data_IF_859575356324
#
_entry.id   IF_859575356324
#
_cell.length_a   1.000
_cell.length_b   1.000
_cell.length_c   1.000
_cell.angle_alpha   90.00
_cell.angle_beta   90.00
_cell.angle_gamma   90.00
#
_symmetry.space_group_name_H-M   'P 1'
#
loop_
_entity.id
_entity.type
_entity.pdbx_description
1 polymer ?
#
# COMPACT_ATOMS: atom_id res chain seq x y z
N UNK A 1 -28.21 22.28 5.58
CA UNK A 1 -27.78 20.99 6.16
C UNK A 1 -28.12 20.14 4.85
N UNK A 2 -27.28 20.40 4.07
CA UNK A 2 -27.71 19.55 2.68
C UNK A 2 -27.15 19.87 1.38
N UNK A 3 -25.61 19.80 1.83
CA UNK A 3 -23.63 20.38 1.74
C UNK A 3 -23.08 18.83 1.44
N UNK A 4 -23.33 18.21 2.41
CA UNK A 4 -22.44 17.50 2.87
C UNK A 4 -22.17 15.90 2.42
N UNK A 5 -23.49 15.68 1.72
CA UNK A 5 -24.38 14.52 0.83
C UNK A 5 -23.49 14.25 -0.10
N UNK A 6 -23.40 15.28 -1.29
CA UNK A 6 -23.02 15.56 -2.86
C UNK A 6 -21.22 15.90 -2.83
N UNK A 7 -20.71 14.93 -2.17
CA UNK A 7 -19.35 14.91 -2.50
C UNK A 7 -18.70 13.52 -2.01
N UNK A 8 -20.08 12.90 -1.79
CA UNK A 8 -19.25 11.45 -2.04
C UNK A 8 -20.10 10.80 -2.52
N UNK A 9 -20.99 11.34 -3.99
CA UNK A 9 -21.63 10.84 -5.25
C UNK A 9 -20.92 11.36 -6.29
N UNK A 10 -19.72 10.36 -6.68
CA UNK A 10 -19.37 10.13 -7.67
C UNK A 10 -18.10 9.49 -7.48
N UNK A 11 -17.37 9.00 -6.50
CA UNK A 11 -16.78 7.62 -7.07
C UNK A 11 -17.12 6.91 -8.43
N UNK A 12 -16.52 7.65 -9.75
CA UNK A 12 -17.04 6.95 -10.46
C UNK A 12 -16.32 5.38 -10.87
N UNK A 13 -16.57 4.63 -11.87
CA UNK A 13 -16.26 3.15 -11.22
C UNK A 13 -14.97 2.87 -12.62
N UNK A 14 -14.51 3.78 -13.50
CA UNK A 14 -13.04 4.18 -13.61
C UNK A 14 -12.39 4.48 -12.23
N UNK A 15 -12.49 5.67 -11.42
CA UNK A 15 -11.74 5.75 -10.54
C UNK A 15 -11.80 4.75 -9.49
N UNK A 16 -12.87 4.01 -8.90
CA UNK A 16 -12.62 2.39 -8.40
C UNK A 16 -11.60 1.77 -8.64
N UNK A 17 -11.75 1.48 -10.27
CA UNK A 17 -11.36 0.35 -11.18
C UNK A 17 -9.62 1.19 -10.94
N UNK A 18 -9.15 2.04 -11.17
CA UNK A 18 -7.43 3.08 -11.06
C UNK A 18 -7.23 3.12 -9.80
N UNK A 19 -7.89 2.64 -9.04
CA UNK A 19 -7.64 2.48 -7.24
C UNK A 19 -7.33 1.03 -7.13
N UNK A 20 -8.59 0.27 -7.46
CA UNK A 20 -8.18 -1.40 -7.12
C UNK A 20 -6.95 -1.72 -7.96
N UNK A 21 -6.49 -1.38 -9.28
CA UNK A 21 -5.41 -1.57 -10.38
C UNK A 21 -4.05 -1.09 -9.15
N UNK A 22 -3.90 0.45 -8.47
CA UNK A 22 -2.60 0.57 -8.31
C UNK A 22 -2.43 -0.11 -6.86
N UNK A 23 -3.28 -1.03 -6.00
CA UNK A 23 -3.54 -1.96 -4.97
C UNK A 23 -2.67 -3.01 -5.38
N UNK A 24 -3.10 -3.74 -6.33
CA UNK A 24 -2.92 -4.98 -6.41
C UNK A 24 -1.65 -4.90 -7.38
N UNK A 25 -1.17 -3.47 -7.89
CA UNK A 25 0.38 -3.53 -8.36
C UNK A 25 1.25 -3.41 -6.86
N UNK A 26 0.47 -2.89 -6.26
CA UNK A 26 1.56 -2.65 -5.08
C UNK A 26 2.15 -4.31 -4.22
N UNK A 27 0.60 -4.98 -3.80
CA UNK A 27 0.68 -6.27 -3.54
C UNK A 27 1.41 -7.21 -4.29
N UNK A 28 1.39 -7.13 -5.68
CA UNK A 28 2.14 -8.13 -6.29
C UNK A 28 4.03 -7.51 -6.49
N UNK A 29 3.95 -6.39 -6.61
CA UNK A 29 5.51 -6.11 -6.82
C UNK A 29 5.91 -6.23 -5.53
N UNK A 30 5.40 -5.94 -4.11
CA UNK A 30 5.96 -6.52 -2.99
C UNK A 30 6.06 -7.92 -2.90
N UNK A 31 5.13 -9.13 -2.98
CA UNK A 31 5.79 -10.20 -3.10
C UNK A 31 6.59 -11.01 -4.54
N UNK A 32 7.01 -9.95 -5.13
CA UNK A 32 8.05 -10.37 -6.36
C UNK A 32 9.29 -10.10 -5.54
N UNK A 33 9.63 -8.93 -4.96
CA UNK A 33 10.60 -8.18 -4.05
C UNK A 33 10.85 -10.09 -3.02
N UNK A 34 9.59 -9.83 -2.07
CA UNK A 34 10.02 -10.71 -1.06
C UNK A 34 10.38 -11.64 -1.62
N UNK A 35 9.86 -12.82 -2.51
CA UNK A 35 10.55 -13.91 -3.38
C UNK A 35 11.69 -13.74 -3.56
N UNK A 36 12.13 -12.68 -4.37
CA UNK A 36 13.85 -12.35 -4.57
C UNK A 36 14.41 -12.42 -3.25
N UNK A 37 13.72 -11.86 -2.33
CA UNK A 37 14.64 -11.22 -1.27
C UNK A 37 15.12 -12.42 0.00
N UNK A 38 14.02 -13.24 -0.15
CA UNK A 38 14.49 -14.18 0.62
C UNK A 38 15.32 -15.57 0.05
N UNK A 39 15.60 -15.63 -1.53
CA UNK A 39 16.25 -16.28 -1.68
C UNK A 39 17.72 -16.66 -1.09
N UNK A 40 18.62 -15.67 -1.05
CA UNK A 40 19.98 -15.36 -0.55
C UNK A 40 19.57 -16.05 0.96
N UNK A 41 18.38 -15.74 1.99
CA UNK A 41 18.59 -15.88 3.37
C UNK A 41 18.29 -17.68 3.48
N UNK A 42 18.17 -18.35 2.05
CA UNK A 42 17.71 -19.92 2.14
C UNK A 42 18.86 -20.70 1.56
N UNK A 43 20.38 -20.26 1.52
CA UNK A 43 21.65 -20.29 0.97
C UNK A 43 22.83 -20.09 1.52
N UNK A 44 22.66 -18.96 2.70
CA UNK A 44 23.37 -18.39 3.36
C UNK A 44 23.59 -19.26 4.37
N UNK A 45 24.69 -19.23 5.18
CA UNK A 45 24.98 -19.86 6.56
C UNK A 45 23.85 -19.04 7.43
N UNK A 46 24.40 -19.40 8.92
CA UNK A 46 23.59 -19.03 9.82
C UNK A 46 22.66 -17.80 10.16
N UNK A 47 21.84 -17.52 10.63
CA UNK A 47 21.18 -16.37 9.79
C UNK A 47 21.42 -15.73 11.20
N UNK A 48 21.73 -14.44 10.88
CA UNK A 48 21.53 -13.03 12.03
C UNK A 48 20.58 -12.67 12.42
N UNK A 49 20.24 -11.93 13.52
CA UNK A 49 19.09 -11.42 14.18
C UNK A 49 17.98 -10.73 13.15
N UNK A 50 18.71 -10.11 12.16
CA UNK A 50 18.25 -8.92 11.42
C UNK A 50 17.58 -9.86 10.08
N UNK A 51 17.94 -10.71 9.53
CA UNK A 51 17.75 -12.19 8.76
C UNK A 51 16.82 -12.74 9.15
N UNK A 52 16.40 -13.23 10.64
CA UNK A 52 15.16 -13.94 10.96
C UNK A 52 14.02 -13.13 10.72
N UNK A 53 14.18 -11.99 11.50
CA UNK A 53 13.32 -10.61 11.43
C UNK A 53 12.91 -10.75 10.03
N UNK A 54 13.41 -10.46 8.94
CA UNK A 54 13.12 -10.39 7.38
C UNK A 54 12.22 -11.49 7.02
N UNK A 55 13.08 -12.37 7.31
CA UNK A 55 12.21 -14.30 7.16
C UNK A 55 10.82 -14.11 7.75
N UNK A 56 10.73 -13.82 9.39
CA UNK A 56 9.26 -14.33 9.80
C UNK A 56 8.40 -12.95 8.82
N UNK A 57 8.65 -11.70 8.93
CA UNK A 57 8.02 -10.66 8.38
C UNK A 57 7.63 -11.18 7.13
N UNK A 58 8.34 -11.56 6.26
CA UNK A 58 7.75 -11.97 4.74
C UNK A 58 7.00 -13.19 4.89
N UNK A 59 7.18 -14.08 6.08
CA UNK A 59 5.85 -15.55 6.15
C UNK A 59 5.07 -14.90 6.67
N UNK A 60 4.47 -13.59 7.15
CA UNK A 60 3.64 -13.39 7.34
C UNK A 60 2.68 -12.47 5.78
N UNK A 61 3.79 -11.48 5.79
CA UNK A 61 3.20 -10.44 4.39
C UNK A 61 2.61 -11.78 3.40
N UNK A 62 3.86 -12.44 2.60
CA UNK A 62 3.06 -13.01 1.39
C UNK A 62 1.90 -13.91 1.59
N UNK A 63 1.23 -14.45 2.33
CA UNK A 63 -0.13 -15.09 2.19
C UNK A 63 -0.86 -14.25 2.63
N UNK A 64 -0.76 -12.51 3.29
CA UNK A 64 -1.87 -11.93 3.01
C UNK A 64 -2.15 -11.23 1.61
N UNK A 65 -0.90 -10.92 1.28
CA UNK A 65 -0.59 -10.25 -0.17
C UNK A 65 -1.24 -10.94 -1.02
N UNK A 66 -0.88 -12.37 -0.80
CA UNK A 66 -1.62 -13.40 -1.93
C UNK A 66 -3.26 -13.34 -1.92
N UNK A 67 -3.44 -13.15 -0.64
CA UNK A 67 -4.96 -13.36 -0.67
C UNK A 67 -5.66 -12.52 -0.84
N UNK A 68 -5.28 -10.74 -1.14
CA UNK A 68 -6.09 -9.89 -1.28
C UNK A 68 -5.91 -10.02 -2.61
N UNK A 69 -4.41 -10.04 -3.28
CA UNK A 69 -4.51 -10.10 -5.01
C UNK A 69 -5.44 -10.97 -5.30
N UNK A 70 -5.88 -12.25 -4.85
CA UNK A 70 -6.84 -12.90 -5.60
C UNK A 70 -8.11 -12.28 -5.16
N UNK A 71 -8.81 -11.50 -4.38
CA UNK A 71 -10.16 -11.35 -4.03
C UNK A 71 -10.23 -10.12 -4.96
N UNK A 72 -9.20 -9.33 -5.00
CA UNK A 72 -9.04 -8.28 -6.37
C UNK A 72 -9.17 -8.17 -7.51
N UNK A 73 -8.84 -9.45 -7.83
CA UNK A 73 -8.87 -10.53 -9.39
C UNK A 73 -10.35 -11.30 -9.75
N UNK A 74 -10.92 -11.33 -8.57
CA UNK A 74 -12.38 -12.32 -8.13
C UNK A 74 -13.31 -11.34 -9.18
N UNK A 75 -14.27 -11.83 -9.92
CA UNK A 75 -15.50 -11.28 -10.84
C UNK A 75 -16.57 -11.30 -9.60
N UNK A 76 -16.89 -10.24 -8.55
CA UNK A 76 -17.93 -10.15 -7.80
C UNK A 76 -19.07 -10.10 -8.21
N UNK A 77 -19.38 -10.02 -9.13
CA UNK A 77 -20.94 -10.13 -9.81
C UNK A 77 -21.78 -10.61 -8.87
N UNK A 78 -21.90 -10.29 -8.02
CA UNK A 78 -23.03 -10.95 -6.96
C UNK A 78 -23.16 -11.33 -5.37
N UNK A 79 -22.01 -11.04 -5.03
CA UNK A 79 -21.56 -11.14 -3.55
C UNK A 79 -21.50 -10.68 -3.02
N UNK A 80 -22.05 -10.53 -1.44
CA UNK A 80 -21.25 -9.34 -0.52
C UNK A 80 -20.08 -9.54 0.11
N UNK A 81 -19.45 -9.04 -0.30
CA UNK A 81 -17.84 -8.52 0.17
C UNK A 81 -17.78 -7.60 1.59
N UNK A 82 -16.98 -8.22 2.00
CA UNK A 82 -17.37 -7.55 3.88
C UNK A 82 -15.93 -6.78 3.04
N UNK A 83 -16.03 -5.39 3.31
CA UNK A 83 -14.87 -4.49 2.82
C UNK A 83 -13.65 -4.61 3.93
N UNK A 84 -13.65 -5.02 5.31
CA UNK A 84 -13.07 -4.86 6.43
C UNK A 84 -12.30 -5.95 6.26
N UNK A 85 -11.99 -6.92 6.02
CA UNK A 85 -11.64 -8.18 6.23
C UNK A 85 -9.87 -7.91 5.27
N UNK A 86 -10.75 -7.17 4.09
CA UNK A 86 -9.33 -7.45 3.33
C UNK A 86 -8.67 -6.16 3.61
N UNK A 87 -9.00 -5.18 4.21
CA UNK A 87 -8.50 -4.06 4.39
C UNK A 87 -7.31 -3.88 4.94
N UNK A 88 -7.44 -5.01 6.84
CA UNK A 88 -6.76 -5.45 7.48
C UNK A 88 -5.88 -6.46 7.05
N UNK A 89 -6.41 -7.40 6.32
CA UNK A 89 -5.10 -8.47 5.89
C UNK A 89 -4.02 -7.45 5.01
N UNK A 90 -4.67 -7.16 3.96
CA UNK A 90 -3.42 -5.67 3.17
C UNK A 90 -2.68 -4.73 3.81
N UNK A 91 -3.17 -4.45 4.96
CA UNK A 91 -2.20 -3.35 6.11
C UNK A 91 -1.72 -4.23 7.03
N UNK A 92 -1.66 -5.41 6.94
CA UNK A 92 -0.90 -6.42 7.91
C UNK A 92 0.09 -6.59 6.77
N UNK A 93 0.11 -7.16 5.94
CA UNK A 93 0.55 -7.66 4.10
C UNK A 93 1.34 -6.75 3.89
N UNK A 94 1.34 -5.47 3.71
CA UNK A 94 2.26 -4.30 3.37
C UNK A 94 3.09 -4.07 4.29
N UNK A 95 2.48 -3.51 5.39
CA UNK A 95 2.92 -3.13 7.00
C UNK A 95 4.52 -4.28 7.13
N UNK A 96 4.50 -5.25 6.81
CA UNK A 96 4.53 -6.84 7.26
C UNK A 96 6.13 -7.07 6.56
N UNK A 97 5.45 -6.51 4.88
CA UNK A 97 6.78 -6.27 3.88
C UNK A 97 7.47 -5.26 3.94
N UNK A 98 7.13 -4.35 4.06
CA UNK A 98 8.20 -3.16 4.36
C UNK A 98 8.94 -3.56 5.64
N UNK A 99 8.33 -4.27 6.74
CA UNK A 99 9.55 -4.52 7.73
C UNK A 99 10.63 -5.56 7.22
N UNK A 100 10.43 -6.62 6.51
CA UNK A 100 10.61 -7.68 6.05
C UNK A 100 12.04 -6.74 5.09
N UNK A 101 11.49 -5.84 3.85
CA UNK A 101 12.66 -5.50 3.18
C UNK A 101 13.58 -4.38 4.07
N UNK A 102 13.04 -3.99 4.81
CA UNK A 102 13.99 -2.94 5.75
C UNK A 102 15.24 -3.87 6.59
N UNK A 103 14.54 -4.86 6.96
CA UNK A 103 15.23 -5.90 7.89
C UNK A 103 16.00 -6.44 7.00
N UNK A 104 16.01 -6.74 5.76
CA UNK A 104 16.85 -7.27 4.80
C UNK A 104 18.16 -6.30 4.27
N UNK A 105 17.67 -5.29 3.95
CA UNK A 105 18.67 -4.48 4.21
C UNK A 105 19.75 -4.16 4.93
N UNK A 106 19.16 -4.27 6.36
CA UNK A 106 19.86 -4.18 7.35
C UNK A 106 21.08 -5.31 8.04
N UNK A 107 20.52 -6.36 6.98
CA UNK A 107 21.09 -7.54 7.13
C UNK A 107 22.81 -7.77 6.18
N UNK A 108 22.09 -6.89 5.07
CA UNK A 108 23.65 -6.69 4.02
C UNK A 108 24.18 -5.47 4.43
N UNK A 109 23.77 -4.36 5.22
CA UNK A 109 24.38 -3.61 5.53
C UNK A 109 23.84 -2.40 6.19
N UNK A 110 23.92 -2.08 7.59
CA UNK A 110 23.57 -1.25 8.32
C UNK A 110 23.59 0.27 7.56
N UNK A 111 24.07 0.70 6.78
CA UNK A 111 24.31 2.15 5.58
C UNK A 111 23.06 1.95 4.84
N UNK A 112 22.96 0.31 3.84
CA UNK A 112 22.32 0.52 3.24
C UNK A 112 20.71 0.54 3.67
N UNK A 113 20.43 -0.05 5.35
CA UNK A 113 18.96 0.54 6.29
C UNK A 113 19.04 1.41 6.15
N UNK A 114 20.12 2.55 6.57
CA UNK A 114 19.73 3.82 7.11
C UNK A 114 18.58 4.69 5.30
N UNK A 115 20.20 4.04 4.45
CA UNK A 115 19.52 4.37 3.07
C UNK A 115 18.24 4.51 3.05
N UNK A 116 17.72 3.11 2.77
CA UNK A 116 16.31 2.73 2.26
C UNK A 116 15.41 3.67 3.03
N UNK A 117 15.30 3.73 4.57
CA UNK A 117 14.89 4.22 5.12
C UNK A 117 14.45 5.73 4.98
N UNK A 118 15.96 6.47 4.97
CA UNK A 118 15.43 7.82 4.60
C UNK A 118 14.84 7.97 2.96
N UNK A 119 15.21 7.17 2.30
CA UNK A 119 14.46 7.39 0.85
C UNK A 119 13.32 7.02 0.82
N UNK A 120 12.39 6.26 1.69
CA UNK A 120 11.11 5.90 1.62
C UNK A 120 10.55 6.63 2.68
N UNK A 121 11.08 7.27 3.59
CA UNK A 121 10.24 8.34 4.61
C UNK A 121 10.07 9.41 3.33
N UNK A 122 10.90 9.98 2.51
CA UNK A 122 11.07 10.63 1.74
C UNK A 122 10.32 10.44 0.40
N UNK A 123 10.15 9.34 -0.16
CA UNK A 123 8.54 9.07 -1.44
C UNK A 123 7.38 9.06 -0.39
N UNK A 124 7.39 8.74 1.07
CA UNK A 124 5.98 8.47 1.63
C UNK A 124 5.78 10.01 1.46
N UNK A 125 6.61 10.76 1.85
CA UNK A 125 6.09 12.69 1.83
C UNK A 125 5.87 13.37 0.66
N UNK A 126 6.95 12.67 -0.19
CA UNK A 126 6.45 12.94 -1.75
C UNK A 126 4.74 12.64 -2.17
N UNK A 127 4.19 11.29 -1.36
CA UNK A 127 3.27 10.63 -1.89
C UNK A 127 1.98 11.51 -1.58
N UNK A 128 2.07 11.90 0.06
CA UNK A 128 1.31 12.52 1.08
C UNK A 128 1.05 14.07 0.21
N UNK A 129 1.97 14.85 -0.15
CA UNK A 129 1.74 16.48 -0.92
C UNK A 129 1.86 16.12 -1.96
N UNK A 130 1.56 15.26 -2.69
CA UNK A 130 0.91 14.63 -4.38
C UNK A 130 -0.96 14.51 -3.95
N UNK A 131 -0.58 13.37 -3.03
CA UNK A 131 -2.29 13.37 -2.67
C UNK A 131 -3.15 14.68 -1.85
N UNK A 132 -2.09 15.40 -1.61
CA UNK A 132 -3.08 17.20 -0.93
C UNK A 132 -3.20 17.56 -2.12
N UNK A 133 -2.36 18.16 -3.11
CA UNK A 133 -2.46 18.83 -4.07
C UNK A 133 -3.88 18.04 -5.20
N UNK A 134 -3.87 16.74 -5.63
CA UNK A 134 -4.62 16.54 -6.15
C UNK A 134 -6.23 16.72 -5.32
N UNK A 135 -6.53 16.39 -4.02
CA UNK A 135 -7.89 17.01 -3.53
C UNK A 135 -7.71 18.23 -3.52
N UNK A 136 -6.51 19.27 -3.32
CA UNK A 136 -7.20 20.41 -3.38
C UNK A 136 -7.62 20.75 -4.91
N UNK A 137 -7.22 20.52 -5.40
CA UNK A 137 -7.49 20.58 -6.91
C UNK A 137 -8.90 19.96 -7.34
N UNK A 138 -9.33 19.05 -6.76
CA UNK A 138 -10.83 18.67 -7.32
C UNK A 138 -11.65 19.82 -6.23
N UNK A 139 -10.92 20.07 -5.72
CA UNK A 139 -12.45 21.24 -4.83
C UNK A 139 -12.94 22.42 -5.94
N UNK A 140 -14.52 22.41 -6.66
CA UNK A 140 -14.81 23.83 -7.20
C UNK A 140 -14.84 24.67 -6.11
N UNK A 141 -14.11 25.92 -6.26
CA UNK A 141 -14.10 27.17 -6.08
C UNK A 141 -15.97 27.42 -5.21
N UNK A 142 -16.12 27.58 -4.28
CA UNK A 142 -17.19 27.81 -3.37
C UNK A 142 -16.58 29.15 -3.05
N UNK A 143 -17.18 29.99 -3.91
CA UNK A 143 -16.52 31.36 -3.99
C UNK A 143 -16.77 32.51 -4.65
N UNK A 144 -18.61 32.85 -5.34
CA UNK A 144 -18.59 33.75 -6.00
C UNK A 144 -20.46 34.08 -5.44
N UNK A 145 -20.20 34.95 -4.28
CA UNK A 145 -21.67 34.88 -4.06
C UNK A 145 -22.31 35.70 -5.33
N UNK A 146 -23.56 35.69 -5.53
CA UNK A 146 -24.45 36.40 -6.05
C UNK A 146 -24.79 37.64 -5.62
N UNK A 147 -24.09 39.18 -6.46
CA UNK A 147 -24.49 40.17 -5.58
C UNK A 147 -26.03 40.42 -6.39
N UNK A 148 -26.90 40.51 -5.24
CA UNK A 148 -28.12 40.93 -6.03
C UNK A 148 -28.52 42.23 -6.12
N UNK A 149 -28.96 42.40 -7.62
CA UNK A 149 -29.10 43.55 -8.54
C UNK A 149 -30.65 43.32 -8.96
#
# INVERSE_FOLDING_TARGET
MKGDDEWFEQETPERKAAWVRQETLMATGLIAIGVVVIQPFLTAGPLNWSATIAVIAFAVALPHLAIVALIDDWPSAGYPTSSLLPSIAKSIGLGSGCVGVAAAFWHISWVAGVVLLASGFGAFIAHTVFFDKVSMEARPETGGEPTND
#
